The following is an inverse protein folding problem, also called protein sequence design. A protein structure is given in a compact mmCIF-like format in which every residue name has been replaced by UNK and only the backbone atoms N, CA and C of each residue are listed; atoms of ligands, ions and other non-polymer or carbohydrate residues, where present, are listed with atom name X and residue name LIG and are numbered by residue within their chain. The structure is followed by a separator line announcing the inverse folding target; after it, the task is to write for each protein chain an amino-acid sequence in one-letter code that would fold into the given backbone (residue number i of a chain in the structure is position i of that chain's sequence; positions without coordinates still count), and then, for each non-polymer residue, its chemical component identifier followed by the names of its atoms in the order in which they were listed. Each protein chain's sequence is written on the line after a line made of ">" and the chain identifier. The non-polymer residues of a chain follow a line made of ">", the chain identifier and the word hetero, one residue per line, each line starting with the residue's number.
data_IF_924416614706
#
_entry.id   IF_924416614706
#
_cell.length_a   1.000
_cell.length_b   1.000
_cell.length_c   1.000
_cell.angle_alpha   90.00
_cell.angle_beta   90.00
_cell.angle_gamma   90.00
#
_symmetry.space_group_name_H-M   'P 1'
#
loop_
_entity.id
_entity.type
_entity.pdbx_description
1 polymer ?
#
# COMPACT_ATOMS: atom_id res chain seq x y z
N UNK A 1 16.00 30.09 -24.32
CA UNK A 1 16.71 28.72 -23.74
C UNK A 1 16.77 27.47 -24.53
N UNK A 2 17.39 26.98 -25.12
CA UNK A 2 16.98 25.42 -26.40
C UNK A 2 16.41 24.36 -24.82
N UNK A 3 15.68 23.88 -25.01
CA UNK A 3 15.01 22.64 -24.13
C UNK A 3 16.26 21.73 -25.02
N UNK A 4 17.18 21.40 -23.77
CA UNK A 4 17.90 20.61 -24.07
C UNK A 4 17.30 19.12 -23.63
N UNK A 5 18.06 18.32 -24.63
CA UNK A 5 17.70 16.70 -24.27
C UNK A 5 18.17 16.23 -23.20
N UNK A 6 18.23 15.87 -22.06
CA UNK A 6 18.54 14.96 -20.94
C UNK A 6 19.16 13.98 -21.46
N UNK A 7 18.94 12.90 -22.22
CA UNK A 7 19.55 11.83 -22.54
C UNK A 7 20.63 12.49 -23.02
N UNK A 8 20.98 13.45 -23.97
CA UNK A 8 22.18 13.49 -24.70
C UNK A 8 23.04 14.04 -24.27
N UNK A 9 23.43 14.62 -22.99
CA UNK A 9 23.95 15.79 -21.98
C UNK A 9 24.33 14.82 -20.85
N UNK A 10 23.55 13.99 -20.01
CA UNK A 10 23.97 12.77 -18.77
C UNK A 10 24.30 11.16 -19.38
N UNK A 11 24.79 11.21 -18.27
CA UNK A 11 25.48 9.62 -17.96
C UNK A 11 24.75 8.94 -18.32
N UNK A 12 24.63 7.66 -18.61
CA UNK A 12 23.81 6.35 -18.60
C UNK A 12 23.01 6.32 -17.65
N UNK A 13 23.86 6.25 -16.09
CA UNK A 13 23.40 6.47 -14.50
C UNK A 13 22.32 7.64 -14.24
N UNK A 14 22.69 8.57 -14.77
CA UNK A 14 21.76 9.72 -14.85
C UNK A 14 20.32 9.96 -14.97
N UNK A 15 20.61 9.71 -16.00
CA UNK A 15 19.40 9.61 -17.08
C UNK A 15 18.53 8.48 -16.78
N UNK A 16 18.88 7.20 -16.25
CA UNK A 16 18.35 6.08 -15.63
C UNK A 16 17.36 7.18 -14.26
N UNK A 17 18.51 7.16 -13.97
CA UNK A 17 17.26 8.20 -12.51
C UNK A 17 16.52 8.80 -12.77
N UNK A 18 16.28 9.87 -13.87
CA UNK A 18 15.67 10.69 -14.40
C UNK A 18 14.25 9.89 -14.49
N UNK A 19 14.13 8.96 -15.81
CA UNK A 19 13.73 8.21 -16.23
C UNK A 19 12.65 7.77 -15.15
N UNK A 20 13.56 6.82 -14.09
CA UNK A 20 12.26 6.05 -12.76
C UNK A 20 12.16 7.38 -11.95
N UNK A 21 11.86 8.84 -11.88
CA UNK A 21 11.48 9.49 -11.15
C UNK A 21 10.51 10.14 -11.89
N UNK A 22 10.62 10.37 -13.30
CA UNK A 22 9.67 10.97 -14.34
C UNK A 22 8.37 9.42 -14.34
N UNK A 23 8.87 8.46 -14.64
CA UNK A 23 7.74 7.55 -14.20
C UNK A 23 6.84 7.42 -12.91
N UNK A 24 7.58 7.41 -11.70
CA UNK A 24 7.05 7.66 -10.37
C UNK A 24 6.83 8.73 -10.53
N UNK A 25 6.68 10.11 -11.20
CA UNK A 25 5.37 11.51 -11.21
C UNK A 25 4.47 11.24 -11.59
N UNK A 26 4.55 10.46 -13.33
CA UNK A 26 3.58 10.47 -14.04
C UNK A 26 2.04 9.31 -12.83
N UNK A 27 2.84 8.36 -12.38
CA UNK A 27 2.43 7.89 -11.28
C UNK A 27 1.72 8.11 -10.09
N UNK A 28 2.62 9.09 -9.59
CA UNK A 28 2.02 9.96 -8.82
C UNK A 28 0.94 10.75 -8.63
N UNK A 29 0.89 10.73 -10.12
CA UNK A 29 -0.16 12.43 -10.60
C UNK A 29 -1.00 11.56 -11.45
N UNK A 30 -1.12 10.56 -11.91
CA UNK A 30 -2.59 10.07 -12.64
C UNK A 30 -3.51 9.45 -11.52
N UNK A 31 -4.50 10.20 -11.75
CA UNK A 31 -5.92 9.86 -11.18
C UNK A 31 -5.86 8.24 -11.05
N UNK A 32 -6.55 7.17 -9.91
CA UNK A 32 -6.22 5.44 -10.19
C UNK A 32 -5.31 5.52 -10.83
N UNK A 33 -4.00 5.72 -10.42
CA UNK A 33 -3.01 4.61 -10.68
C UNK A 33 -2.70 3.76 -9.56
N UNK A 34 -2.13 2.51 -9.96
CA UNK A 34 -1.83 1.61 -8.66
C UNK A 34 -0.71 0.91 -9.36
N UNK A 35 0.25 0.43 -7.83
CA UNK A 35 1.52 0.14 -8.31
C UNK A 35 1.34 -1.63 -8.22
N UNK A 36 2.18 -2.45 -8.89
CA UNK A 36 2.04 -3.50 -8.99
C UNK A 36 3.14 -4.32 -7.47
N UNK A 37 2.26 -5.15 -6.75
CA UNK A 37 2.93 -5.16 -5.28
C UNK A 37 4.11 -6.07 -5.59
N UNK A 38 4.54 -6.55 -5.97
CA UNK A 38 5.24 -7.44 -6.79
C UNK A 38 6.66 -7.33 -6.29
N UNK A 39 7.19 -7.93 -5.11
CA UNK A 39 8.75 -7.06 -5.03
C UNK A 39 9.85 -7.16 -5.74
N UNK A 40 10.03 -5.84 -6.53
CA UNK A 40 11.09 -5.37 -7.47
C UNK A 40 9.98 -5.28 -8.32
N UNK A 41 8.80 -5.06 -8.37
CA UNK A 41 7.95 -4.53 -10.07
C UNK A 41 7.78 -3.10 -9.71
N UNK A 42 7.84 -2.37 -10.71
CA UNK A 42 7.87 -0.99 -10.53
C UNK A 42 7.23 -0.39 -12.09
N UNK A 43 5.96 -1.92 -12.18
CA UNK A 43 4.82 -1.27 -13.01
C UNK A 43 4.09 -1.10 -12.81
N UNK A 44 2.57 -0.35 -13.23
CA UNK A 44 1.45 0.18 -12.63
C UNK A 44 0.26 0.03 -13.74
N UNK A 45 -0.71 0.67 -13.33
CA UNK A 45 -1.80 0.27 -14.10
C UNK A 45 -3.27 1.86 -13.89
N UNK A 46 -3.89 2.31 -14.58
CA UNK A 46 -5.12 2.78 -14.18
C UNK A 46 -6.13 2.07 -14.42
N UNK A 47 -6.98 2.27 -12.89
CA UNK A 47 -7.71 1.78 -13.32
C UNK A 47 -9.46 2.77 -13.57
N UNK A 48 -9.96 2.35 -14.24
CA UNK A 48 -10.94 3.66 -15.21
C UNK A 48 -11.79 3.33 -14.85
N UNK A 49 -12.64 4.54 -13.63
CA UNK A 49 -13.60 3.76 -13.35
C UNK A 49 -13.96 4.39 -12.03
N UNK A 50 -13.21 5.06 -11.01
CA UNK A 50 -13.56 5.72 -9.74
C UNK A 50 -13.28 7.00 -9.42
N UNK A 51 -14.12 8.34 -9.19
CA UNK A 51 -14.13 9.27 -8.79
C UNK A 51 -13.59 8.99 -7.37
N UNK A 52 -12.48 9.82 -7.09
CA UNK A 52 -11.27 10.50 -5.81
C UNK A 52 -12.04 10.18 -4.95
N UNK A 53 -11.48 8.78 -4.07
CA UNK A 53 -11.82 9.01 -2.44
C UNK A 53 -10.72 8.76 -1.63
N UNK A 54 -10.46 10.33 -1.73
CA UNK A 54 -9.14 10.69 -0.75
C UNK A 54 -9.21 9.73 0.64
N UNK A 55 -8.48 8.69 0.69
CA UNK A 55 -8.61 8.21 2.18
C UNK A 55 -7.41 8.65 3.04
N UNK A 56 -7.60 9.41 4.08
CA UNK A 56 -7.00 10.28 4.88
C UNK A 56 -6.56 11.56 5.43
N UNK A 57 -7.63 12.27 6.11
CA UNK A 57 -7.01 13.15 6.97
C UNK A 57 -8.55 14.25 7.63
N UNK A 58 -7.75 14.18 9.02
CA UNK A 58 -9.03 15.28 9.82
C UNK A 58 -10.11 16.04 9.55
N UNK A 59 -11.11 16.20 10.68
CA UNK A 59 -11.62 17.31 10.76
C UNK A 59 -12.96 17.55 10.80
N UNK A 60 -14.34 17.15 11.24
CA UNK A 60 -14.59 18.09 12.06
C UNK A 60 -16.47 18.34 11.73
N UNK A 61 -17.73 18.27 11.97
CA UNK A 61 -18.80 19.06 12.51
C UNK A 61 -19.84 19.61 11.39
N UNK A 62 -21.01 19.47 11.52
CA UNK A 62 -22.35 20.11 11.59
C UNK A 62 -24.05 19.47 10.66
N UNK A 63 -24.44 18.96 11.07
CA UNK A 63 -26.14 18.70 11.30
C UNK A 63 -26.94 18.51 10.08
N UNK A 64 -27.37 17.79 9.90
CA UNK A 64 -28.41 17.16 9.23
C UNK A 64 -29.71 18.61 8.52
N UNK A 65 -30.29 17.88 7.24
CA UNK A 65 -31.66 18.34 7.53
C UNK A 65 -32.04 17.15 6.14
N UNK A 66 -33.12 16.40 6.50
CA UNK A 66 -33.82 15.07 5.19
C UNK A 66 -34.47 16.35 4.11
N UNK A 67 -34.37 15.79 2.85
CA UNK A 67 -35.53 15.63 2.46
C UNK A 67 -35.46 14.78 0.66
N UNK A 68 -36.41 13.82 0.45
CA UNK A 68 -36.42 13.14 -0.58
C UNK A 68 -37.00 13.55 -1.65
N UNK A 69 -36.19 12.76 -3.08
CA UNK A 69 -36.94 12.60 -3.85
C UNK A 69 -36.06 12.07 -4.88
N UNK A 70 -36.78 10.74 -5.47
CA UNK A 70 -36.76 9.27 -6.43
C UNK A 70 -36.63 10.60 -7.88
N UNK A 71 -35.51 9.91 -8.74
CA UNK A 71 -36.22 9.00 -10.23
C UNK A 71 -34.78 8.98 -10.71
N UNK A 72 -34.20 7.66 -10.37
CA UNK A 72 -34.68 6.28 -11.41
C UNK A 72 -33.94 6.01 -13.23
N UNK A 73 -33.30 5.29 -13.26
CA UNK A 73 -32.97 4.88 -14.75
C UNK A 73 -31.19 5.20 -15.36
N UNK A 74 -30.48 4.56 -15.51
CA UNK A 74 -30.92 3.28 -16.44
C UNK A 74 -29.20 2.52 -15.75
N UNK A 75 -29.85 1.32 -15.60
CA UNK A 75 -28.86 -0.08 -14.73
C UNK A 75 -28.44 -0.46 -17.11
N UNK A 76 -27.41 -0.69 -16.91
CA UNK A 76 -26.96 -1.82 -18.09
C UNK A 76 -26.63 -3.28 -17.26
N UNK A 77 -27.15 -4.11 -17.20
CA UNK A 77 -27.50 -5.42 -16.46
C UNK A 77 -26.16 -6.19 -16.64
N UNK A 78 -26.26 -6.73 -15.61
CA UNK A 78 -24.99 -8.51 -15.96
C UNK A 78 -25.81 -9.13 -14.47
N UNK A 79 -25.59 -10.11 -15.09
CA UNK A 79 -26.42 -11.40 -13.73
C UNK A 79 -25.17 -12.01 -12.97
N UNK A 80 -26.36 -11.97 -11.42
CA UNK A 80 -25.57 -12.26 -10.66
C UNK A 80 -25.44 -13.90 -10.90
N UNK A 81 -24.25 -14.58 -10.74
CA UNK A 81 -23.51 -15.90 -10.31
C UNK A 81 -22.09 -15.60 -9.85
N UNK A 82 -21.74 -15.85 -8.44
CA UNK A 82 -20.71 -16.40 -7.74
C UNK A 82 -19.74 -14.64 -7.54
N UNK A 83 -19.39 -14.37 -6.38
CA UNK A 83 -18.65 -13.25 -6.51
C UNK A 83 -17.75 -12.99 -7.13
N UNK A 84 -17.89 -12.20 -7.56
CA UNK A 84 -17.23 -10.96 -9.15
C UNK A 84 -16.02 -11.27 -8.64
N UNK A 85 -15.18 -11.55 -8.98
CA UNK A 85 -13.51 -11.31 -8.65
C UNK A 85 -12.90 -10.70 -9.55
N UNK A 86 -12.84 -9.53 -9.20
CA UNK A 86 -12.27 -8.53 -10.08
C UNK A 86 -10.61 -8.91 -9.93
N UNK A 87 -9.88 -9.55 -10.95
CA UNK A 87 -8.37 -10.40 -10.78
C UNK A 87 -7.03 -8.90 -11.84
N UNK A 88 -6.27 -8.29 -11.25
CA UNK A 88 -5.54 -8.03 -11.96
C UNK A 88 -4.55 -8.81 -12.35
N UNK A 89 -3.85 -8.86 -13.45
CA UNK A 89 -2.80 -9.40 -13.57
C UNK A 89 -1.37 -8.52 -14.05
N UNK A 90 -0.23 -8.31 -13.54
CA UNK A 90 0.62 -7.14 -14.11
C UNK A 90 0.94 -8.36 -15.28
N UNK A 91 1.20 -6.86 -16.02
CA UNK A 91 1.74 -7.84 -17.86
C UNK A 91 3.22 -7.24 -17.59
N UNK A 92 4.23 -7.48 -16.77
CA UNK A 92 5.64 -7.11 -16.62
C UNK A 92 6.13 -8.82 -15.67
N UNK A 93 5.40 -8.41 -14.61
CA UNK A 93 6.13 -9.72 -13.66
C UNK A 93 5.00 -10.88 -13.69
N UNK A 94 4.07 -11.03 -14.38
CA UNK A 94 2.50 -11.81 -13.96
C UNK A 94 1.80 -12.01 -12.46
N UNK A 95 2.13 -11.12 -11.94
CA UNK A 95 1.37 -11.09 -10.12
C UNK A 95 -0.29 -10.85 -10.57
N UNK A 96 -0.53 -11.30 -9.92
CA UNK A 96 -2.04 -11.08 -9.79
C UNK A 96 -2.49 -10.55 -8.65
N UNK A 97 -3.10 -9.75 -8.85
CA UNK A 97 -3.73 -8.57 -7.14
C UNK A 97 -5.35 -8.56 -7.19
N UNK A 98 -5.73 -8.40 -6.29
CA UNK A 98 -7.18 -8.55 -5.91
C UNK A 98 -7.89 -6.62 -6.25
N UNK A 99 -8.19 -6.73 -6.99
CA UNK A 99 -8.58 -5.06 -7.44
C UNK A 99 -9.70 -4.41 -6.17
N UNK A 100 -10.63 -5.14 -5.46
CA UNK A 100 -11.00 -4.71 -4.58
C UNK A 100 -10.49 -4.27 -2.94
N UNK A 101 -9.75 -4.98 -2.77
CA UNK A 101 -8.64 -4.84 -1.30
C UNK A 101 -7.13 -4.16 -1.53
N UNK A 102 -6.76 -4.50 -3.25
CA UNK A 102 -5.56 -3.68 -3.29
C UNK A 102 -4.59 -5.07 -2.54
N UNK A 103 -4.87 -5.93 -2.45
CA UNK A 103 -4.02 -6.92 -1.69
C UNK A 103 -3.26 -7.75 -2.96
N UNK A 104 -2.27 -9.22 -2.36
CA UNK A 104 -2.00 -10.56 -3.70
C UNK A 104 -3.08 -11.53 -3.73
N UNK A 105 -3.61 -11.43 -4.95
CA UNK A 105 -4.47 -12.27 -5.08
C UNK A 105 -4.41 -13.69 -3.96
N UNK A 106 -6.06 -13.72 -3.65
CA UNK A 106 -6.24 -14.31 -2.61
C UNK A 106 -7.68 -15.41 -3.21
N UNK A 107 -7.42 -16.49 -4.04
CA UNK A 107 -8.33 -17.26 -4.29
C UNK A 107 -9.39 -18.34 -3.05
N UNK A 108 -10.75 -18.37 -3.30
CA UNK A 108 -11.72 -18.82 -2.36
C UNK A 108 -11.96 -17.91 -1.10
N UNK A 109 -11.00 -17.14 -0.50
CA UNK A 109 -11.41 -16.62 0.57
C UNK A 109 -11.87 -15.12 -0.01
N UNK A 110 -12.60 -14.53 1.34
CA UNK A 110 -13.00 -12.77 0.99
C UNK A 110 -12.06 -11.95 1.55
N UNK A 111 -12.50 -10.93 0.56
CA UNK A 111 -11.12 -9.90 0.99
C UNK A 111 -11.18 -9.38 2.50
N UNK A 112 -12.33 -9.66 3.41
CA UNK A 112 -12.62 -9.40 4.77
C UNK A 112 -11.67 -10.71 5.64
N UNK A 113 -12.03 -11.54 5.04
CA UNK A 113 -11.34 -13.20 5.91
C UNK A 113 -9.72 -13.00 5.70
N UNK A 114 -9.34 -12.78 4.46
CA UNK A 114 -7.70 -12.34 4.16
C UNK A 114 -7.22 -11.16 5.20
N UNK A 115 -8.47 -10.37 5.41
CA UNK A 115 -7.78 -8.96 6.10
C UNK A 115 -7.84 -8.82 7.79
N UNK A 116 -8.91 -9.92 7.99
CA UNK A 116 -8.52 -10.49 9.42
C UNK A 116 -7.42 -11.67 9.81
N UNK A 117 -7.20 -12.71 9.07
CA UNK A 117 -6.09 -13.39 8.76
C UNK A 117 -4.73 -12.61 8.65
N UNK A 118 -4.68 -11.42 8.47
CA UNK A 118 -3.13 -10.90 8.07
C UNK A 118 -3.03 -10.03 9.30
N UNK A 119 -4.43 -9.27 10.09
CA UNK A 119 -4.45 -8.13 10.77
C UNK A 119 -3.80 -8.55 12.25
N UNK A 120 -4.65 -10.37 12.68
CA UNK A 120 -4.54 -10.51 14.02
C UNK A 120 -3.00 -10.76 14.37
N UNK A 121 -2.10 -11.42 13.11
CA UNK A 121 -0.82 -11.86 12.92
C UNK A 121 0.35 -10.47 12.99
N UNK A 122 -0.42 -9.18 12.50
CA UNK A 122 0.55 -7.85 12.54
C UNK A 122 0.20 -7.37 13.73
N UNK A 123 -0.99 -7.77 14.20
CA UNK A 123 -1.41 -7.25 15.57
C UNK A 123 -0.28 -7.75 17.09
N UNK A 124 0.00 -9.37 16.85
CA UNK A 124 0.53 -9.84 17.86
C UNK A 124 1.89 -9.28 17.57
N UNK A 125 2.34 -9.44 16.30
CA UNK A 125 3.96 -9.06 16.07
C UNK A 125 4.12 -7.64 16.89
N UNK A 126 3.68 -6.55 16.70
CA UNK A 126 3.44 -5.19 17.15
C UNK A 126 3.69 -5.44 18.41
N UNK A 127 2.73 -5.92 18.82
CA UNK A 127 2.50 -6.54 20.96
C UNK A 127 3.85 -6.58 21.08
N UNK A 128 4.50 -8.22 20.39
CA UNK A 128 6.22 -8.51 20.89
C UNK A 128 6.52 -7.51 20.68
N UNK A 129 6.74 -6.45 19.58
CA UNK A 129 8.23 -5.58 19.54
C UNK A 129 7.87 -4.35 20.66
N UNK A 130 6.86 -4.43 20.88
CA UNK A 130 6.25 -3.26 22.17
C UNK A 130 6.65 -3.98 23.14
N UNK A 131 6.54 -5.14 23.67
CA UNK A 131 7.33 -5.84 25.04
C UNK A 131 8.46 -5.86 24.88
N UNK A 132 9.07 -5.95 23.65
CA UNK A 132 10.78 -5.96 23.50
C UNK A 132 11.50 -4.84 23.82
N UNK A 133 10.71 -3.50 23.50
CA UNK A 133 10.99 -1.91 23.10
C UNK A 133 11.26 -1.79 24.84
N UNK A 134 10.03 -1.89 25.41
CA UNK A 134 9.21 -1.53 26.85
C UNK A 134 10.48 -2.30 28.05
N UNK A 135 10.59 -3.70 27.67
CA UNK A 135 12.13 -4.47 28.50
C UNK A 135 13.25 -4.80 28.36
N UNK A 136 13.49 -4.31 26.94
CA UNK A 136 15.06 -4.01 26.64
C UNK A 136 15.79 -2.61 26.29
N UNK A 137 16.57 -2.32 26.36
CA UNK A 137 17.64 -1.38 25.67
C UNK A 137 18.36 -1.61 24.85
N UNK A 138 18.53 -0.70 24.45
CA UNK A 138 19.90 -0.48 22.93
C UNK A 138 21.17 -0.65 23.21
N UNK A 139 21.72 -1.66 23.06
CA UNK A 139 23.27 -1.59 22.99
C UNK A 139 24.23 -0.39 22.42
N UNK A 140 24.41 0.52 22.92
CA UNK A 140 25.10 1.84 23.00
C UNK A 140 26.44 1.72 21.42
N UNK A 141 26.93 0.23 21.88
CA UNK A 141 28.00 -0.36 20.62
C UNK A 141 27.21 -0.72 19.64
N UNK A 142 26.53 -2.15 19.88
CA UNK A 142 25.70 -2.46 18.49
C UNK A 142 24.38 -2.14 18.18
N UNK A 143 23.77 -1.21 18.91
CA UNK A 143 22.46 -1.21 18.89
C UNK A 143 21.27 -2.16 18.93
N UNK A 144 21.85 -3.43 19.29
CA UNK A 144 21.14 -4.96 19.36
C UNK A 144 20.27 -4.79 20.90
N UNK A 145 18.93 -4.61 20.63
CA UNK A 145 17.82 -4.70 22.14
C UNK A 145 18.52 -5.81 23.28
N UNK A 146 18.87 -5.13 24.63
CA UNK A 146 19.02 -6.37 25.18
C UNK A 146 18.42 -6.36 26.17
N UNK A 147 17.83 -7.54 27.14
CA UNK A 147 17.10 -7.39 28.03
C UNK A 147 17.60 -7.34 29.45
N UNK A 148 17.43 -6.55 30.38
CA UNK A 148 18.07 -6.81 31.92
C UNK A 148 17.43 -8.31 32.62
N UNK A 149 18.62 -8.79 32.70
CA UNK A 149 18.48 -10.19 33.85
C UNK A 149 18.20 -9.81 35.54
N UNK A 150 17.57 -8.97 35.88
CA UNK A 150 17.34 -9.21 37.12
C UNK A 150 18.86 -8.39 38.03
N UNK A 151 18.27 -7.21 39.09
CA UNK A 151 19.46 -6.87 40.46
C UNK A 151 20.67 -6.28 40.00
N UNK A 152 21.36 -6.86 38.45
CA UNK A 152 22.93 -5.87 38.89
C UNK A 152 22.58 -5.18 37.76
N UNK A 153 23.41 -3.91 37.92
CA UNK A 153 23.31 -2.74 37.00
C UNK A 153 24.80 -3.37 35.69
N UNK A 154 24.95 -4.45 35.69
CA UNK A 154 26.44 -4.37 34.76
C UNK A 154 25.49 -5.34 33.76
N UNK A 155 25.36 -5.05 32.17
CA UNK A 155 24.75 -5.20 31.31
C UNK A 155 25.77 -5.80 30.41
N UNK A 156 25.87 -7.33 29.68
CA UNK A 156 27.00 -7.55 28.86
C UNK A 156 26.34 -7.97 27.23
N UNK A 157 27.07 -6.91 26.28
CA UNK A 157 26.42 -7.25 25.10
C UNK A 157 27.07 -8.94 24.86
N UNK A 158 26.10 -9.76 24.12
CA UNK A 158 26.81 -10.83 23.44
C UNK A 158 27.17 -10.69 22.04
#
# INVERSE_FOLDING_TARGET
>A
MKAVNVEEVATKKVYQQFDEAERKHIADNTPGWRWCMAPGCRAGHVLEGQPTTTGGSSENQGKAKLTAKKKNTKTTNSPRTAPDVDIWTCKVCGAKACVPCDRPWHQGETCKDYEARTKDRLDEEDLSLSIIQRYTRPCPNCKKPIEKDGGCSNMFCK
#
